data_IF_126290051963
#
_entry.id   IF_126290051963
#
_cell.length_a   1.000
_cell.length_b   1.000
_cell.length_c   1.000
_cell.angle_alpha   90.00
_cell.angle_beta   90.00
_cell.angle_gamma   90.00
#
_symmetry.space_group_name_H-M   'P 1'
#
loop_
_entity.id
_entity.type
_entity.pdbx_description
1 polymer ?
#
# COMPACT_ATOMS: atom_id res chain seq x y z
N UNK A 1 -18.14 20.07 5.86
CA UNK A 1 -18.72 19.61 4.21
C UNK A 1 -18.15 21.33 3.93
N UNK A 2 -17.82 21.49 2.56
CA UNK A 2 -17.34 22.69 1.97
C UNK A 2 -17.70 23.11 0.65
N UNK A 3 -18.68 23.81 0.81
CA UNK A 3 -18.88 24.37 -0.87
C UNK A 3 -18.58 25.63 -1.48
N UNK A 4 -18.58 25.68 -3.19
CA UNK A 4 -18.09 26.76 -3.64
C UNK A 4 -19.20 27.06 -4.37
N UNK A 5 -19.55 28.46 -4.55
CA UNK A 5 -20.55 29.03 -5.49
C UNK A 5 -19.84 29.64 -6.61
N UNK A 6 -20.53 29.52 -7.79
CA UNK A 6 -19.79 30.00 -8.96
C UNK A 6 -21.30 30.75 -10.45
N UNK A 7 -21.16 30.70 -11.64
CA UNK A 7 -21.34 31.75 -11.92
C UNK A 7 -21.56 30.12 -13.60
N UNK A 8 -22.22 29.72 -13.88
CA UNK A 8 -21.99 29.05 -15.27
C UNK A 8 -23.01 29.93 -16.65
N UNK A 9 -22.45 29.42 -17.59
CA UNK A 9 -22.84 29.83 -18.85
C UNK A 9 -23.37 29.10 -19.99
N UNK A 10 -23.63 29.06 -20.95
CA UNK A 10 -24.10 27.61 -22.12
C UNK A 10 -23.86 28.78 -23.03
N UNK A 11 -22.96 28.15 -24.39
CA UNK A 11 -22.87 28.33 -25.29
C UNK A 11 -22.74 26.96 -26.71
N UNK A 12 -24.10 27.26 -26.78
CA UNK A 12 -24.09 26.53 -27.83
C UNK A 12 -23.75 24.27 -26.64
N UNK A 13 -23.01 23.76 -27.88
CA UNK A 13 -23.06 22.37 -26.97
C UNK A 13 -21.93 22.22 -25.54
N UNK A 14 -21.22 23.99 -25.41
CA UNK A 14 -20.08 24.21 -24.46
C UNK A 14 -21.09 24.43 -23.28
N UNK A 15 -20.35 24.02 -21.79
CA UNK A 15 -20.83 24.75 -20.71
C UNK A 15 -19.73 24.94 -20.34
N UNK A 16 -20.03 26.65 -19.61
CA UNK A 16 -18.43 27.20 -18.66
C UNK A 16 -19.11 27.60 -17.70
N UNK A 17 -18.39 27.02 -16.58
CA UNK A 17 -18.94 27.48 -15.24
C UNK A 17 -17.50 27.76 -14.78
N UNK A 18 -17.48 29.13 -14.21
CA UNK A 18 -16.68 29.58 -13.12
C UNK A 18 -16.79 29.51 -11.91
N UNK A 19 -16.28 28.97 -10.83
CA UNK A 19 -15.88 28.87 -9.80
C UNK A 19 -15.05 29.91 -8.89
N UNK A 20 -16.14 30.03 -8.07
CA UNK A 20 -14.62 30.97 -7.25
C UNK A 20 -14.03 30.27 -6.26
N UNK A 21 -12.82 30.81 -6.27
CA UNK A 21 -11.79 30.30 -5.81
C UNK A 21 -11.67 30.89 -4.20
N UNK A 22 -10.49 30.72 -3.22
CA UNK A 22 -10.77 30.96 -2.24
C UNK A 22 -10.35 32.00 -2.07
N UNK A 23 -9.91 33.30 -1.92
CA UNK A 23 -9.56 34.86 -1.84
C UNK A 23 -9.89 35.41 -3.87
N UNK A 24 -11.32 34.91 -3.99
CA UNK A 24 -11.84 35.37 -5.42
C UNK A 24 -11.31 35.77 -6.39
N UNK A 25 -10.49 33.99 -6.68
CA UNK A 25 -10.08 33.51 -8.31
C UNK A 25 -11.22 33.01 -8.45
N UNK A 26 -11.32 33.09 -9.94
CA UNK A 26 -12.26 32.17 -10.44
C UNK A 26 -11.44 31.13 -11.28
N UNK A 27 -12.31 29.89 -11.31
CA UNK A 27 -11.58 28.75 -12.32
C UNK A 27 -12.42 28.59 -13.45
N UNK A 28 -12.09 28.80 -14.50
CA UNK A 28 -12.84 28.72 -15.61
C UNK A 28 -13.09 26.93 -16.30
N UNK A 29 -14.00 25.98 -15.76
CA UNK A 29 -14.47 24.50 -16.23
C UNK A 29 -14.92 24.23 -17.27
N UNK A 30 -14.68 23.93 -18.24
CA UNK A 30 -15.74 23.12 -19.29
C UNK A 30 -16.16 21.60 -18.97
N UNK A 31 -17.51 22.11 -19.64
CA UNK A 31 -18.39 20.70 -18.93
C UNK A 31 -18.18 19.14 -20.38
N UNK A 32 -17.33 18.13 -20.04
CA UNK A 32 -17.08 17.44 -21.16
C UNK A 32 -18.23 16.25 -21.36
N UNK A 33 -19.40 16.16 -20.57
CA UNK A 33 -20.13 15.36 -21.19
C UNK A 33 -21.16 15.66 -19.50
N UNK A 34 -22.16 14.98 -19.86
CA UNK A 34 -23.41 15.25 -18.87
C UNK A 34 -24.03 14.08 -19.07
N UNK A 35 -24.71 13.02 -18.36
CA UNK A 35 -26.13 12.24 -17.91
C UNK A 35 -26.81 12.84 -17.36
N UNK A 36 -28.03 12.36 -16.68
CA UNK A 36 -28.72 12.83 -15.74
C UNK A 36 -28.35 12.74 -14.48
N UNK A 37 -27.44 12.11 -13.92
CA UNK A 37 -27.00 11.87 -12.98
C UNK A 37 -25.35 12.53 -12.64
N UNK A 38 -24.45 12.36 -13.65
CA UNK A 38 -22.99 13.03 -13.66
C UNK A 38 -22.62 13.78 -14.36
N UNK A 39 -21.53 14.74 -14.03
CA UNK A 39 -20.82 15.88 -15.26
C UNK A 39 -19.77 15.64 -14.92
N UNK A 40 -19.06 15.49 -16.03
CA UNK A 40 -17.71 15.62 -15.99
C UNK A 40 -17.44 16.70 -16.55
N UNK A 41 -16.09 17.65 -16.05
CA UNK A 41 -15.38 18.67 -15.93
C UNK A 41 -14.08 18.81 -16.46
N UNK A 42 -13.89 19.24 -17.53
CA UNK A 42 -12.68 19.38 -17.51
C UNK A 42 -12.18 20.65 -16.98
N UNK A 43 -10.67 20.81 -16.49
CA UNK A 43 -10.42 21.85 -15.68
C UNK A 43 -9.19 22.71 -16.38
N UNK A 44 -9.31 23.86 -17.09
CA UNK A 44 -8.25 24.87 -17.03
C UNK A 44 -7.19 24.58 -18.60
N UNK A 45 -8.34 23.82 -19.22
CA UNK A 45 -7.24 23.16 -20.76
C UNK A 45 -6.88 21.74 -20.11
N UNK A 46 -6.68 21.62 -18.69
CA UNK A 46 -6.11 20.21 -18.53
C UNK A 46 -6.80 19.06 -19.40
N UNK A 47 -6.32 18.00 -19.61
CA UNK A 47 -6.94 16.83 -19.97
C UNK A 47 -7.08 15.81 -19.01
N UNK A 48 -7.55 16.19 -17.81
CA UNK A 48 -8.50 15.62 -16.44
C UNK A 48 -9.27 15.95 -16.80
N UNK A 49 -10.20 14.44 -16.73
CA UNK A 49 -11.91 15.21 -16.33
C UNK A 49 -12.10 14.76 -14.96
N UNK A 50 -12.94 15.62 -14.46
CA UNK A 50 -13.36 15.56 -12.89
C UNK A 50 -14.83 15.05 -12.94
N UNK A 51 -15.20 13.81 -12.59
CA UNK A 51 -16.52 13.74 -12.45
C UNK A 51 -17.24 14.53 -11.25
N UNK A 52 -18.49 14.84 -11.84
CA UNK A 52 -19.43 15.81 -10.66
C UNK A 52 -20.89 14.99 -10.51
N UNK A 53 -21.18 14.70 -9.48
CA UNK A 53 -22.41 14.17 -9.25
C UNK A 53 -23.59 15.29 -8.76
N UNK A 54 -24.62 15.04 -9.55
CA UNK A 54 -25.88 16.25 -9.33
C UNK A 54 -26.23 15.81 -8.19
N UNK A 55 -26.51 17.02 -7.03
CA UNK A 55 -27.17 16.26 -5.90
C UNK A 55 -28.60 17.42 -5.90
N UNK A 56 -29.34 17.01 -4.97
CA UNK A 56 -30.78 18.46 -5.36
C UNK A 56 -30.62 19.21 -4.05
N UNK A 57 -29.93 18.34 -3.16
CA UNK A 57 -29.81 19.33 -1.99
C UNK A 57 -28.42 20.47 -2.07
N UNK A 58 -28.76 21.35 -1.01
CA UNK A 58 -27.71 22.54 -1.61
C UNK A 58 -26.43 21.81 -0.18
N UNK A 59 -25.06 22.32 -0.84
CA UNK A 59 -24.15 22.05 0.52
C UNK A 59 -24.23 22.74 1.48
N UNK A 60 -24.13 22.07 2.11
CA UNK A 60 -23.54 22.20 3.88
C UNK A 60 -25.36 21.94 4.87
N UNK A 61 -26.11 21.20 4.19
CA UNK A 61 -26.87 20.31 4.67
C UNK A 61 -26.21 19.01 4.44
N UNK A 62 -25.45 18.62 5.03
CA UNK A 62 -24.90 17.16 5.41
C UNK A 62 -26.15 16.01 5.16
N UNK A 63 -26.72 16.07 5.86
CA UNK A 63 -27.59 15.48 6.14
C UNK A 63 -28.88 14.94 4.92
N UNK A 64 -28.79 16.03 4.77
CA UNK A 64 -29.56 15.64 3.21
C UNK A 64 -28.78 15.38 1.98
N UNK A 65 -27.61 15.88 2.09
CA UNK A 65 -26.30 15.23 1.26
C UNK A 65 -26.38 13.63 1.68
N UNK A 66 -26.24 12.98 2.69
CA UNK A 66 -26.00 11.85 3.14
C UNK A 66 -27.38 10.66 2.72
N UNK A 67 -28.71 11.69 2.79
CA UNK A 67 -29.95 11.17 2.51
C UNK A 67 -29.82 10.96 0.95
N UNK A 68 -29.60 11.59 0.17
CA UNK A 68 -29.61 11.59 -1.03
C UNK A 68 -28.25 10.76 -1.83
N UNK A 69 -27.48 10.31 -1.32
CA UNK A 69 -26.29 9.34 -1.37
C UNK A 69 -27.20 7.92 -0.85
N UNK A 70 -27.88 7.73 0.00
CA UNK A 70 -28.63 6.76 0.82
C UNK A 70 -29.32 6.19 -0.13
N UNK A 71 -29.96 7.10 -0.89
CA UNK A 71 -30.96 6.77 -1.92
C UNK A 71 -30.77 6.72 -3.47
N UNK A 72 -28.96 6.83 -3.58
CA UNK A 72 -28.23 6.14 -4.73
C UNK A 72 -27.65 4.54 -4.83
N UNK A 73 -27.87 4.28 -2.94
CA UNK A 73 -27.08 3.27 -2.85
C UNK A 73 -27.74 1.91 -3.29
N UNK A 74 -26.67 1.11 -3.89
CA UNK A 74 -26.87 -0.30 -4.63
C UNK A 74 -27.36 -1.31 -3.33
N UNK A 75 -28.24 -2.10 -3.46
CA UNK A 75 -28.00 -3.52 -2.86
C UNK A 75 -27.46 -4.68 -3.12
N UNK A 76 -27.07 -5.86 -2.68
CA UNK A 76 -26.51 -6.82 -3.17
C UNK A 76 -25.23 -6.57 -3.67
N UNK A 77 -23.91 -5.95 -2.70
CA UNK A 77 -22.94 -6.39 -3.13
C UNK A 77 -22.00 -7.69 -3.20
N UNK A 78 -20.99 -8.34 -3.83
CA UNK A 78 -20.57 -9.18 -4.28
C UNK A 78 -18.44 -8.77 -3.76
N UNK A 79 -18.22 -9.47 -3.17
CA UNK A 79 -16.77 -9.39 -3.44
C UNK A 79 -16.30 -9.26 -4.41
N UNK A 80 -16.52 -10.04 -5.52
CA UNK A 80 -16.10 -10.14 -7.03
C UNK A 80 -16.17 -9.22 -7.76
N UNK A 81 -17.22 -8.25 -7.30
CA UNK A 81 -17.38 -6.62 -7.94
C UNK A 81 -16.26 -5.40 -7.62
N UNK A 82 -15.58 -5.84 -6.64
CA UNK A 82 -14.24 -5.25 -5.74
C UNK A 82 -13.23 -5.76 -6.25
N UNK A 83 -13.14 -6.88 -6.73
CA UNK A 83 -11.62 -7.34 -7.02
C UNK A 83 -11.00 -6.68 -8.16
N UNK A 84 -9.61 -6.35 -8.24
CA UNK A 84 -9.13 -5.74 -9.10
C UNK A 84 -8.38 -4.47 -8.64
N UNK A 85 -7.60 -3.74 -9.44
CA UNK A 85 -7.30 -2.03 -9.19
C UNK A 85 -8.23 -1.24 -9.56
N UNK A 86 -8.23 -0.57 -8.69
CA UNK A 86 -9.43 0.77 -8.44
C UNK A 86 -8.37 1.97 -8.49
N UNK A 87 -8.58 2.50 -9.95
CA UNK A 87 -7.69 4.20 -9.79
C UNK A 87 -8.37 5.45 -9.37
N UNK A 88 -8.54 6.54 -8.62
CA UNK A 88 -9.27 7.50 -8.72
C UNK A 88 -9.05 8.40 -10.39
N UNK A 89 -10.48 8.34 -10.14
CA UNK A 89 -10.62 9.15 -11.75
C UNK A 89 -9.50 10.79 -11.88
N UNK A 90 -9.88 11.41 -11.02
CA UNK A 90 -9.23 12.51 -11.26
C UNK A 90 -8.00 13.02 -10.77
N UNK A 91 -7.04 11.59 -10.32
CA UNK A 91 -5.77 11.43 -9.89
C UNK A 91 -4.76 10.19 -10.49
N UNK A 92 -4.63 10.07 -11.05
CA UNK A 92 -3.39 9.03 -11.84
C UNK A 92 -2.30 8.45 -11.21
N UNK A 93 -2.58 7.33 -11.40
CA UNK A 93 -1.21 6.28 -10.21
C UNK A 93 -1.59 6.37 -9.18
N UNK A 94 -2.75 6.78 -8.36
CA UNK A 94 -3.13 6.85 -7.23
C UNK A 94 -4.56 6.10 -7.07
N UNK A 95 -4.54 4.57 -6.29
CA UNK A 95 -5.83 4.12 -5.87
C UNK A 95 -5.81 3.27 -5.15
N UNK A 96 -6.53 2.13 -5.46
CA UNK A 96 -5.98 0.69 -4.06
C UNK A 96 -6.25 -0.59 -5.19
N UNK A 97 -5.68 -2.09 -4.30
CA UNK A 97 -6.26 -3.03 -5.07
C UNK A 97 -7.04 -3.73 -4.64
N UNK A 98 -8.02 -4.53 -4.46
CA UNK A 98 -8.21 -5.63 -3.87
C UNK A 98 -8.26 -7.01 -4.59
N UNK A 99 -7.33 -7.93 -3.63
CA UNK A 99 -7.46 -9.61 -4.00
C UNK A 99 -9.04 -10.11 -4.06
N UNK A 100 -8.74 -10.88 -3.95
CA UNK A 100 -9.76 -12.30 -3.97
C UNK A 100 -10.51 -12.23 -2.72
N UNK A 101 -9.61 -12.41 -1.72
CA UNK A 101 -10.15 -12.52 0.01
C UNK A 101 -10.61 -10.66 0.35
N UNK A 102 -10.12 -10.50 -0.51
CA UNK A 102 -10.71 -8.62 -0.21
C UNK A 102 -9.73 -7.20 0.77
N UNK A 103 -8.30 -7.99 1.00
CA UNK A 103 -7.61 -7.68 1.05
C UNK A 103 -7.12 -6.30 0.40
N UNK A 104 -6.39 -5.22 0.95
CA UNK A 104 -6.77 -4.05 0.36
C UNK A 104 -5.32 -3.85 0.01
N UNK A 105 -4.07 -3.40 -0.93
CA UNK A 105 -3.11 -2.59 -0.77
C UNK A 105 -3.32 -1.36 -1.71
N UNK A 106 -2.66 -0.34 -0.91
CA UNK A 106 -2.91 1.17 -1.37
C UNK A 106 -1.76 1.55 -2.40
N UNK A 107 -2.16 1.79 -3.64
CA UNK A 107 -1.11 1.90 -4.90
C UNK A 107 -1.00 3.35 -4.82
N UNK A 108 0.22 3.88 -5.51
CA UNK A 108 0.44 5.27 -5.62
C UNK A 108 2.15 5.50 -6.55
N UNK A 109 1.51 6.43 -7.39
CA UNK A 109 2.75 6.74 -8.36
C UNK A 109 3.97 7.43 -7.55
N UNK A 110 5.27 7.43 -8.06
CA UNK A 110 6.68 7.71 -7.70
C UNK A 110 6.65 9.07 -7.90
N UNK A 111 6.72 10.03 -7.20
CA UNK A 111 6.90 11.40 -7.53
C UNK A 111 8.33 11.65 -8.41
N UNK A 112 9.03 10.92 -8.27
CA UNK A 112 10.34 10.85 -9.10
C UNK A 112 10.52 10.15 -10.84
N UNK A 113 9.70 9.04 -10.29
CA UNK A 113 9.37 8.35 -11.66
C UNK A 113 8.56 7.81 -11.35
N UNK A 114 7.48 8.33 -13.10
CA UNK A 114 5.83 8.42 -13.25
C UNK A 114 5.72 6.80 -14.10
N UNK A 115 6.61 6.04 -14.31
CA UNK A 115 6.71 4.87 -14.97
C UNK A 115 6.83 3.64 -13.94
N UNK A 116 6.98 4.02 -12.92
CA UNK A 116 7.03 3.20 -11.20
C UNK A 116 5.58 3.26 -9.98
N UNK A 117 5.08 2.40 -9.38
CA UNK A 117 3.82 2.77 -8.48
C UNK A 117 4.72 2.03 -7.17
N UNK A 118 4.22 2.87 -5.98
CA UNK A 118 4.34 2.19 -4.92
C UNK A 118 3.36 1.31 -4.38
N UNK A 119 3.80 0.00 -3.99
CA UNK A 119 2.43 -0.83 -3.40
C UNK A 119 2.79 -0.65 -2.05
N UNK A 120 1.77 -0.67 -0.99
CA UNK A 120 1.51 -0.60 0.78
C UNK A 120 0.69 -1.58 0.94
N UNK A 121 0.86 -2.70 1.30
CA UNK A 121 0.42 -3.45 2.46
C UNK A 121 -0.42 -2.51 3.48
N UNK A 122 -1.48 -2.55 3.53
CA UNK A 122 -2.43 -2.48 4.96
C UNK A 122 -3.19 -3.47 5.57
N UNK A 123 -3.48 -3.32 6.60
CA UNK A 123 -4.79 -4.23 7.38
C UNK A 123 -6.10 -3.60 6.90
N UNK A 124 -5.71 -3.52 5.62
CA UNK A 124 -7.33 -3.06 5.35
C UNK A 124 -8.14 -3.85 4.60
N UNK A 125 -9.41 -4.00 4.32
CA UNK A 125 -10.34 -5.00 3.98
C UNK A 125 -11.42 -4.22 3.17
N UNK A 126 -12.18 -5.14 2.52
CA UNK A 126 -13.85 -4.59 2.11
C UNK A 126 -14.38 -5.39 3.25
N UNK A 127 -15.64 -4.27 3.85
CA UNK A 127 -16.12 -5.50 4.81
C UNK A 127 -17.72 -5.11 4.21
N UNK A 128 -18.30 -6.87 3.90
CA UNK A 128 -19.48 -6.49 2.78
C UNK A 128 -21.08 -7.01 4.21
N UNK A 129 -21.73 -6.60 4.37
CA UNK A 129 -22.79 -7.32 5.21
C UNK A 129 -23.92 -6.91 3.88
N UNK A 130 -25.19 -7.47 4.09
CA UNK A 130 -26.30 -7.74 3.49
C UNK A 130 -27.03 -6.33 2.71
N UNK A 131 -26.72 -5.35 2.80
CA UNK A 131 -27.01 -3.88 2.27
C UNK A 131 -25.48 -2.99 2.39
N UNK A 132 -24.56 -3.10 3.06
CA UNK A 132 -23.82 -2.37 3.28
C UNK A 132 -22.32 -2.95 2.44
N UNK A 133 -21.41 -1.53 2.10
CA UNK A 133 -20.47 -2.27 1.45
C UNK A 133 -19.06 -1.06 2.65
N UNK A 134 -18.22 -1.10 2.87
CA UNK A 134 -17.61 -0.47 3.55
C UNK A 134 -15.87 -0.70 3.16
N UNK A 135 -15.12 0.22 2.58
CA UNK A 135 -13.82 -0.30 2.50
C UNK A 135 -13.22 0.43 3.60
N UNK A 136 -12.10 -0.08 3.96
CA UNK A 136 -11.63 0.17 4.67
C UNK A 136 -9.79 0.69 4.65
N UNK A 137 -9.05 1.74 4.50
CA UNK A 137 -7.96 1.96 3.72
C UNK A 137 -7.13 3.17 5.12
N UNK A 138 -5.87 3.08 5.06
CA UNK A 138 -5.28 4.26 5.88
C UNK A 138 -5.68 4.67 6.95
N UNK A 139 -6.94 3.83 7.61
CA UNK A 139 -7.32 4.55 8.69
C UNK A 139 -8.60 5.65 8.15
N UNK A 140 -9.51 5.49 6.79
CA UNK A 140 -10.25 6.01 6.65
C UNK A 140 -11.33 5.13 6.20
N UNK A 141 -12.54 5.57 5.99
CA UNK A 141 -13.89 4.66 6.07
C UNK A 141 -14.66 4.91 5.21
N UNK A 142 -14.57 4.22 3.84
CA UNK A 142 -14.91 4.42 3.16
C UNK A 142 -16.53 3.93 2.51
N UNK A 143 -17.68 4.32 2.78
CA UNK A 143 -19.01 3.55 2.66
C UNK A 143 -19.10 3.85 1.01
N UNK A 144 -19.40 2.53 0.53
CA UNK A 144 -19.56 2.32 -1.05
C UNK A 144 -21.06 2.27 -1.39
N UNK A 145 -21.66 3.27 -2.47
CA UNK A 145 -22.92 3.77 -2.59
C UNK A 145 -23.46 2.77 -3.72
N UNK A 146 -21.97 2.52 -5.01
CA UNK A 146 -22.59 1.64 -6.22
C UNK A 146 -21.18 1.54 -6.41
N UNK A 147 -21.26 0.35 -7.04
CA UNK A 147 -20.06 0.15 -8.01
C UNK A 147 -20.63 -1.19 -9.45
N UNK A 148 -19.95 -0.68 -10.17
CA UNK A 148 -20.17 -1.84 -11.20
C UNK A 148 -18.78 -2.14 -12.32
N UNK A 149 -18.29 -3.11 -13.18
CA UNK A 149 -17.22 -3.62 -14.02
C UNK A 149 -16.18 -2.59 -13.84
N UNK A 150 -16.72 -0.89 -14.21
CA UNK A 150 -15.58 -0.35 -14.55
C UNK A 150 -15.83 1.02 -13.51
N UNK A 151 -16.75 1.05 -12.66
CA UNK A 151 -16.71 2.38 -12.22
C UNK A 151 -17.24 1.74 -10.39
N UNK A 152 -16.69 2.76 -9.68
CA UNK A 152 -16.93 2.73 -8.38
C UNK A 152 -17.40 4.09 -7.53
N UNK A 153 -18.30 4.47 -6.84
CA UNK A 153 -18.33 5.43 -6.26
C UNK A 153 -18.59 4.95 -4.91
N UNK A 154 -18.07 5.78 -4.15
CA UNK A 154 -17.78 5.65 -2.46
C UNK A 154 -17.68 7.36 -1.47
N UNK A 155 -18.07 7.14 -0.43
CA UNK A 155 -18.08 8.49 0.21
C UNK A 155 -17.28 8.36 1.61
N UNK A 156 -15.62 8.85 1.86
CA UNK A 156 -15.09 9.33 2.78
C UNK A 156 -15.92 9.69 3.74
N UNK A 157 -16.24 9.12 4.89
CA UNK A 157 -15.81 10.14 6.02
C UNK A 157 -14.95 9.99 6.93
N UNK A 158 -14.54 10.74 7.16
CA UNK A 158 -13.23 11.24 8.17
C UNK A 158 -13.37 12.47 8.97
N UNK A 159 -12.95 12.18 10.15
CA UNK A 159 -13.10 14.09 11.20
C UNK A 159 -12.92 14.80 10.67
N UNK A 160 -12.04 15.08 9.47
CA UNK A 160 -12.12 16.40 8.38
C UNK A 160 -12.13 16.79 7.16
N UNK A 161 -12.44 15.28 6.47
CA UNK A 161 -12.64 15.28 5.06
C UNK A 161 -13.87 13.94 4.75
N UNK A 162 -15.05 15.20 4.27
CA UNK A 162 -15.92 14.75 3.73
C UNK A 162 -15.74 14.26 2.01
N UNK A 163 -15.31 13.66 1.93
CA UNK A 163 -15.67 13.46 0.05
C UNK A 163 -16.02 12.22 -0.29
N UNK A 164 -16.97 12.61 -1.80
CA UNK A 164 -17.41 11.79 -2.48
C UNK A 164 -16.26 11.09 -3.60
N UNK A 165 -16.23 10.39 -3.87
CA UNK A 165 -14.50 10.06 -4.78
C UNK A 165 -15.39 9.06 -5.39
N UNK A 166 -14.48 8.94 -6.81
CA UNK A 166 -15.02 8.17 -7.98
C UNK A 166 -13.58 7.29 -8.83
N UNK A 167 -13.91 6.12 -8.24
CA UNK A 167 -12.77 4.80 -9.10
C UNK A 167 -13.40 4.67 -10.05
N UNK A 168 -12.29 4.17 -11.30
CA UNK A 168 -12.11 3.79 -12.08
C UNK A 168 -11.44 2.48 -12.28
N UNK A 169 -11.94 1.49 -12.34
CA UNK A 169 -11.19 -0.12 -12.72
C UNK A 169 -10.18 0.10 -14.09
N UNK A 170 -8.96 -0.19 -13.51
CA UNK A 170 -7.52 -0.04 -14.77
C UNK A 170 -6.73 -1.80 -14.19
N UNK A 171 -5.82 -1.44 -15.15
CA UNK A 171 -5.25 -2.85 -15.63
C UNK A 171 -4.42 -2.72 -14.40
N UNK A 172 -3.87 -3.78 -13.38
CA UNK A 172 -2.95 -4.11 -12.76
C UNK A 172 -1.40 -3.94 -12.64
N UNK A 173 -0.89 -2.67 -11.93
CA UNK A 173 0.58 -2.32 -12.41
C UNK A 173 0.90 -3.55 -12.12
N UNK A 174 2.18 -3.20 -13.04
CA UNK A 174 3.16 -4.29 -12.50
C UNK A 174 3.94 -4.34 -11.19
N UNK A 175 3.91 -3.25 -10.38
CA UNK A 175 4.60 -3.65 -9.09
C UNK A 175 3.40 -4.12 -8.27
N UNK A 176 2.47 -3.91 -8.33
CA UNK A 176 1.29 -4.64 -7.77
C UNK A 176 1.33 -6.50 -8.08
N UNK A 177 1.39 -6.78 -9.33
CA UNK A 177 1.60 -8.13 -9.58
C UNK A 177 2.28 -8.42 -8.86
N UNK A 178 3.84 -8.38 -9.11
CA UNK A 178 4.95 -8.66 -8.42
C UNK A 178 4.95 -8.89 -6.71
N UNK A 179 3.98 -7.89 -6.46
CA UNK A 179 4.09 -7.82 -4.82
C UNK A 179 2.87 -8.96 -4.55
N UNK A 180 2.10 -9.14 -5.11
CA UNK A 180 0.57 -9.89 -4.88
C UNK A 180 1.52 -11.75 -5.07
N UNK A 181 2.72 -12.28 -6.22
CA UNK A 181 3.60 -12.92 -6.16
C UNK A 181 4.06 -13.09 -5.34
N UNK A 182 4.86 -12.24 -4.54
CA UNK A 182 5.88 -12.65 -3.08
C UNK A 182 4.83 -13.27 -1.82
N UNK A 183 3.53 -12.12 -1.86
CA UNK A 183 2.75 -12.51 -0.88
C UNK A 183 2.36 -13.78 -0.80
N UNK A 184 1.87 -14.62 -2.00
CA UNK A 184 1.57 -15.52 -2.26
C UNK A 184 2.71 -16.70 -2.53
N UNK A 185 3.70 -16.55 -2.26
CA UNK A 185 5.25 -17.62 -2.21
C UNK A 185 5.37 -17.99 -0.96
N UNK A 186 4.50 -19.09 -0.44
CA UNK A 186 4.81 -19.65 0.64
C UNK A 186 5.99 -19.85 1.33
N UNK A 187 6.64 -19.18 2.13
CA UNK A 187 7.83 -19.38 3.21
C UNK A 187 8.24 -20.46 3.20
N UNK A 188 9.46 -20.80 3.22
CA UNK A 188 9.92 -22.19 3.72
C UNK A 188 9.84 -22.47 5.13
N UNK A 189 9.11 -23.39 5.73
CA UNK A 189 9.06 -23.85 7.23
C UNK A 189 10.28 -24.16 7.68
N UNK A 190 11.39 -24.44 6.93
CA UNK A 190 12.35 -24.43 7.56
C UNK A 190 13.15 -23.18 8.69
N UNK A 191 12.84 -21.92 7.85
CA UNK A 191 13.28 -20.60 8.68
C UNK A 191 12.24 -20.55 9.40
N UNK A 192 11.06 -20.94 9.26
CA UNK A 192 10.26 -19.63 9.97
C UNK A 192 10.30 -20.12 11.76
N UNK A 193 9.68 -19.29 12.06
CA UNK A 193 10.01 -19.01 13.86
C UNK A 193 11.05 -18.27 14.15
N UNK A 194 11.54 -17.97 15.66
CA UNK A 194 12.29 -17.47 16.51
C UNK A 194 13.63 -18.40 16.61
N UNK A 195 15.02 -17.56 16.11
CA UNK A 195 16.50 -17.81 15.79
C UNK A 195 17.16 -16.43 17.16
N UNK A 196 18.09 -17.39 17.68
CA UNK A 196 18.86 -16.36 18.40
C UNK A 196 20.35 -16.63 18.26
N UNK A 197 20.85 -16.09 18.00
CA UNK A 197 22.52 -15.65 17.16
C UNK A 197 23.51 -16.24 18.47
N UNK A 198 23.98 -17.03 18.18
CA UNK A 198 25.35 -18.01 19.39
C UNK A 198 26.70 -18.09 19.00
N UNK A 199 26.82 -17.74 17.26
CA UNK A 199 27.99 -17.32 17.01
C UNK A 199 28.32 -15.73 15.65
N UNK A 200 29.24 -15.32 16.05
CA UNK A 200 28.92 -14.00 15.09
C UNK A 200 30.59 -14.05 14.21
N UNK A 201 31.03 -14.15 12.98
CA UNK A 201 32.37 -14.38 12.40
C UNK A 201 32.17 -12.86 11.26
N UNK A 202 33.37 -11.86 11.91
CA UNK A 202 33.53 -11.09 10.66
C UNK A 202 34.30 -11.03 9.86
N UNK A 203 35.05 -11.28 8.51
CA UNK A 203 36.13 -11.72 7.72
C UNK A 203 36.33 -10.48 6.73
N UNK A 204 37.40 -10.06 6.77
CA UNK A 204 38.22 -8.78 5.70
C UNK A 204 39.01 -9.42 4.90
N UNK A 205 39.12 -8.95 3.40
CA UNK A 205 40.22 -10.08 2.76
C UNK A 205 40.78 -11.37 2.89
N UNK A 206 39.41 -12.16 3.37
CA UNK A 206 39.81 -13.44 3.69
C UNK A 206 40.47 -13.80 5.48
N UNK A 207 40.72 -12.88 5.93
CA UNK A 207 41.24 -12.64 7.56
C UNK A 207 39.79 -12.28 8.19
N UNK A 208 39.93 -13.73 9.27
CA UNK A 208 38.86 -13.20 10.45
C UNK A 208 39.51 -12.11 11.31
N UNK A 209 38.67 -11.21 11.25
CA UNK A 209 38.68 -10.16 12.02
C UNK A 209 38.30 -10.29 13.30
N UNK A 210 36.91 -10.76 13.40
CA UNK A 210 36.32 -10.92 14.35
C UNK A 210 35.38 -12.57 14.42
N UNK A 211 35.66 -13.12 15.86
CA UNK A 211 35.05 -14.65 15.67
C UNK A 211 34.96 -14.65 17.42
N UNK A 212 33.33 -14.61 17.41
CA UNK A 212 32.73 -14.59 18.84
C UNK A 212 32.23 -15.53 19.37
N UNK A 213 32.01 -16.18 20.41
CA UNK A 213 30.80 -17.31 20.94
C UNK A 213 29.87 -16.09 21.59
N UNK A 214 28.70 -15.76 21.34
CA UNK A 214 27.76 -15.24 22.19
C UNK A 214 27.42 -15.72 23.15
N UNK A 215 27.20 -16.78 23.06
CA UNK A 215 26.80 -17.95 24.71
C UNK A 215 27.61 -17.63 25.68
N UNK A 216 28.95 -17.45 25.64
CA UNK A 216 29.52 -17.40 26.37
C UNK A 216 30.66 -16.36 27.41
N UNK A 217 29.97 -15.21 26.42
CA UNK A 217 30.00 -13.38 26.42
C UNK A 217 29.33 -12.60 27.15
N UNK A 218 29.95 -12.10 28.91
CA UNK A 218 28.77 -11.56 29.39
C UNK A 218 28.74 -9.93 29.24
N UNK A 219 29.58 -9.26 28.48
CA UNK A 219 30.01 -7.84 28.90
C UNK A 219 30.13 -7.21 27.31
N UNK A 220 30.91 -7.75 26.52
CA UNK A 220 30.76 -6.83 25.35
C UNK A 220 30.42 -7.09 23.84
N UNK A 221 29.74 -8.14 23.43
CA UNK A 221 29.51 -9.18 22.73
C UNK A 221 28.29 -9.16 22.30
N UNK A 222 27.66 -8.43 23.68
CA UNK A 222 25.82 -8.16 23.57
C UNK A 222 25.15 -7.30 22.25
N UNK A 223 26.30 -7.20 21.76
CA UNK A 223 25.67 -6.16 20.46
C UNK A 223 25.34 -6.81 18.95
N UNK A 224 25.74 -8.45 19.44
CA UNK A 224 25.97 -9.26 18.16
C UNK A 224 24.88 -10.38 19.07
N UNK A 225 24.49 -10.06 20.22
CA UNK A 225 23.01 -10.83 20.37
C UNK A 225 20.96 -10.44 19.84
N UNK A 226 21.20 -10.90 18.79
CA UNK A 226 19.62 -10.85 18.28
C UNK A 226 18.94 -11.97 18.13
N UNK A 227 17.65 -11.66 18.77
CA UNK A 227 16.68 -12.80 18.64
C UNK A 227 16.35 -12.41 16.92
N UNK A 228 16.20 -13.25 15.82
CA UNK A 228 15.54 -13.35 14.93
C UNK A 228 14.32 -13.83 14.51
N UNK A 229 13.43 -13.99 14.09
CA UNK A 229 11.99 -14.20 13.75
C UNK A 229 11.67 -14.30 11.92
N UNK A 230 11.44 -14.88 11.52
CA UNK A 230 10.68 -14.94 10.06
C UNK A 230 9.53 -15.35 10.46
N UNK A 231 9.02 -14.94 9.48
CA UNK A 231 7.26 -14.61 9.46
C UNK A 231 6.55 -15.26 8.27
N UNK A 232 5.44 -15.81 8.21
CA UNK A 232 4.42 -16.57 6.86
C UNK A 232 4.40 -15.52 6.06
N UNK A 233 4.27 -13.91 6.49
CA UNK A 233 3.60 -13.45 5.98
C UNK A 233 4.84 -12.41 4.87
N UNK A 234 5.98 -12.87 5.05
CA UNK A 234 7.19 -11.87 4.83
C UNK A 234 7.64 -11.04 5.34
N UNK A 235 7.18 -10.95 6.73
CA UNK A 235 8.24 -10.00 7.63
C UNK A 235 9.08 -10.86 8.66
N UNK A 236 9.92 -10.01 8.62
CA UNK A 236 11.40 -10.74 9.81
C UNK A 236 11.18 -9.40 10.44
N UNK A 237 11.44 -10.13 11.74
CA UNK A 237 11.48 -9.10 12.95
C UNK A 237 13.12 -9.53 13.38
N UNK A 238 13.88 -8.41 14.29
CA UNK A 238 15.20 -8.75 15.07
C UNK A 238 15.40 -7.64 16.31
N UNK A 239 15.55 -8.63 17.02
CA UNK A 239 15.29 -8.12 18.59
C UNK A 239 16.79 -8.33 19.36
N UNK A 240 17.05 -6.95 20.14
CA UNK A 240 18.57 -6.52 20.65
C UNK A 240 18.29 -7.75 22.35
N UNK A 241 19.03 -7.62 22.87
CA UNK A 241 19.32 -8.91 23.87
C UNK A 241 17.94 -8.13 24.90
N UNK A 242 17.47 -6.83 25.03
CA UNK A 242 17.19 -6.24 25.91
C UNK A 242 15.26 -6.58 25.40
N UNK A 243 15.18 -7.17 24.41
CA UNK A 243 13.89 -7.14 23.89
C UNK A 243 13.08 -6.62 23.41
N UNK A 244 14.17 -5.25 22.80
CA UNK A 244 13.51 -4.35 22.11
C UNK A 244 13.24 -4.52 20.27
N UNK A 245 13.02 -4.28 19.71
CA UNK A 245 12.80 -4.58 18.44
C UNK A 245 13.64 -3.53 17.30
N UNK A 246 14.85 -4.09 17.04
CA UNK A 246 15.89 -3.30 16.24
C UNK A 246 15.23 -3.21 15.18
N UNK A 247 15.47 -4.19 14.14
CA UNK A 247 14.19 -3.93 12.59
C UNK A 247 12.96 -5.07 12.67
N UNK A 248 12.48 -4.09 11.63
CA UNK A 248 11.02 -4.49 11.39
C UNK A 248 11.60 -4.39 9.63
N UNK A 249 11.50 -5.85 8.88
CA UNK A 249 12.16 -6.02 7.95
C UNK A 249 10.74 -6.54 6.83
N UNK A 250 10.99 -6.63 4.94
CA UNK A 250 10.34 -7.23 4.30
C UNK A 250 11.33 -8.67 4.11
N UNK A 251 10.94 -9.59 3.49
CA UNK A 251 12.00 -10.52 2.83
C UNK A 251 11.23 -11.22 1.63
N UNK A 252 12.22 -12.15 0.75
CA UNK A 252 11.57 -12.88 -0.31
C UNK A 252 12.90 -13.31 0.07
N UNK A 253 12.47 -14.90 -0.94
CA UNK A 253 13.39 -16.24 -0.55
C UNK A 253 13.62 -16.32 -2.03
N UNK A 254 15.29 -16.89 -2.70
CA UNK A 254 15.43 -17.89 -3.62
C UNK A 254 16.45 -18.97 -3.44
N UNK A 255 16.00 -19.79 -3.67
CA UNK A 255 16.18 -20.89 -2.53
C UNK A 255 16.96 -20.73 -1.68
N UNK A 256 17.96 -20.85 -1.35
CA UNK A 256 19.20 -20.66 0.18
C UNK A 256 19.47 -19.32 0.21
N UNK A 257 18.75 -18.23 -0.72
CA UNK A 257 19.30 -17.24 -0.97
C UNK A 257 17.86 -16.15 -0.32
N UNK A 258 17.95 -15.35 1.08
CA UNK A 258 17.21 -14.64 1.66
C UNK A 258 17.57 -12.85 1.38
N UNK A 259 16.57 -12.12 0.61
CA UNK A 259 17.03 -10.94 0.16
C UNK A 259 15.75 -10.14 1.21
N UNK A 260 16.37 -9.12 2.41
CA UNK A 260 15.87 -8.20 3.34
C UNK A 260 16.20 -6.73 2.96
N UNK A 261 14.73 -6.44 3.22
CA UNK A 261 14.30 -4.62 2.93
C UNK A 261 13.70 -4.09 3.96
N UNK A 262 13.88 -2.84 4.77
CA UNK A 262 13.08 -2.30 5.45
C UNK A 262 11.83 -1.17 4.56
N UNK A 263 11.79 -1.45 3.31
CA UNK A 263 10.73 -1.14 2.69
C UNK A 263 10.69 -2.00 1.20
N UNK A 264 9.32 -2.75 1.59
CA UNK A 264 8.67 -3.86 0.73
C UNK A 264 8.76 -3.48 -0.73
N UNK A 265 8.98 -1.75 -1.08
CA UNK A 265 9.60 -1.73 -2.67
C UNK A 265 10.76 -1.56 -3.34
N UNK A 266 11.27 -1.75 -2.49
CA UNK A 266 13.02 -2.13 -2.79
C UNK A 266 12.65 -3.61 -3.22
N UNK A 267 11.96 -4.70 -2.85
CA UNK A 267 11.87 -5.79 -3.88
C UNK A 267 11.17 -5.70 -4.79
N UNK A 268 10.22 -4.98 -5.45
CA UNK A 268 9.37 -4.86 -6.40
C UNK A 268 9.86 -4.32 -7.85
N UNK A 269 10.57 -3.55 -6.97
CA UNK A 269 10.93 -2.02 -7.92
C UNK A 269 12.59 -2.04 -8.14
N UNK A 270 12.67 -2.40 -9.33
CA UNK A 270 14.54 -2.56 -9.68
C UNK A 270 15.38 -1.37 -9.81
N UNK A 271 15.95 -1.48 -8.79
CA UNK A 271 17.04 -0.10 -8.13
C UNK A 271 16.27 0.90 -7.37
N UNK A 272 15.27 0.31 -6.90
CA UNK A 272 14.94 1.17 -5.77
C UNK A 272 14.73 0.52 -4.37
N UNK A 273 15.35 1.72 -3.29
CA UNK A 273 15.86 1.68 -2.08
C UNK A 273 16.71 0.71 -1.56
N UNK A 274 17.32 -0.18 -0.56
CA UNK A 274 18.19 -0.81 -0.32
C UNK A 274 17.74 -2.03 0.55
N UNK A 275 18.40 -3.01 -0.39
CA UNK A 275 18.45 -4.47 -0.05
C UNK A 275 19.54 -5.28 0.08
N UNK A 276 19.47 -6.36 1.75
CA UNK A 276 20.73 -6.92 1.67
C UNK A 276 20.25 -8.24 1.50
N UNK A 277 21.53 -9.24 0.92
CA UNK A 277 21.38 -10.74 0.69
C UNK A 277 21.90 -11.37 1.43
N UNK A 278 21.30 -12.09 2.00
CA UNK A 278 21.90 -13.56 3.08
C UNK A 278 21.69 -14.59 2.04
N UNK A 279 22.88 -15.62 2.54
CA UNK A 279 22.76 -17.00 2.32
C UNK A 279 22.52 -17.98 3.10
N UNK A 280 21.87 -18.95 3.38
CA UNK A 280 21.30 -19.67 4.66
C UNK A 280 22.48 -20.98 3.86
N UNK A 281 23.41 -21.22 5.17
CA UNK A 281 23.82 -22.46 4.98
C UNK A 281 24.30 -23.40 6.41
N UNK A 282 24.66 -24.71 6.51
CA UNK A 282 24.59 -25.45 7.72
C UNK A 282 23.43 -25.67 8.45
N UNK A 283 22.47 -26.09 7.70
CA UNK A 283 20.86 -26.33 7.68
C UNK A 283 21.06 -27.73 8.88
N UNK A 284 20.41 -27.42 9.90
CA UNK A 284 20.10 -28.07 10.75
C UNK A 284 18.61 -28.02 11.36
N UNK A 285 18.16 -29.43 11.87
CA UNK A 285 16.92 -29.33 12.40
C UNK A 285 16.76 -27.91 13.53
N UNK A 286 17.56 -27.34 14.31
CA UNK A 286 17.59 -26.45 15.07
C UNK A 286 18.94 -25.25 15.25
N UNK A 287 19.36 -25.27 13.71
CA UNK A 287 20.31 -24.44 13.48
C UNK A 287 20.48 -24.13 11.78
N UNK A 288 21.09 -23.10 11.92
CA UNK A 288 21.28 -22.68 10.55
C UNK A 288 22.81 -21.55 10.49
N UNK A 289 23.39 -21.17 9.42
CA UNK A 289 23.99 -20.02 9.38
C UNK A 289 23.45 -19.24 8.28
N UNK A 290 23.73 -17.81 8.71
CA UNK A 290 23.38 -16.84 7.30
C UNK A 290 24.59 -16.11 7.47
N UNK A 291 24.95 -16.03 5.89
CA UNK A 291 26.46 -15.50 5.38
C UNK A 291 25.75 -13.90 4.41
N UNK A 292 26.43 -12.76 4.67
CA UNK A 292 26.56 -11.81 4.00
C UNK A 292 27.82 -11.18 3.18
N UNK A 293 28.37 -11.42 2.43
CA UNK A 293 28.83 -10.91 1.32
C UNK A 293 29.09 -9.97 0.30
N UNK A 294 29.81 -8.53 0.87
CA UNK A 294 29.47 -7.60 0.43
C UNK A 294 30.86 -6.72 -0.03
N UNK A 295 31.19 -6.67 -1.06
CA UNK A 295 33.20 -6.85 -1.43
C UNK A 295 33.52 -7.92 -1.17
N UNK A 296 35.16 -7.35 -0.24
CA UNK A 296 35.79 -8.01 0.40
C UNK A 296 35.59 -8.63 1.65
N UNK A 297 34.14 -8.32 2.27
CA UNK A 297 33.93 -8.28 3.61
C UNK A 297 32.82 -9.46 3.61
N UNK A 298 32.92 -10.41 4.98
CA UNK A 298 32.00 -11.91 4.98
C UNK A 298 31.38 -11.63 6.34
N UNK A 299 30.04 -11.67 6.41
CA UNK A 299 29.80 -11.49 7.76
C UNK A 299 28.94 -12.62 8.09
N UNK A 300 29.25 -13.49 8.73
CA UNK A 300 28.72 -14.92 9.02
C UNK A 300 27.86 -14.69 11.13
N UNK A 301 26.43 -14.92 10.82
CA UNK A 301 26.19 -15.42 11.94
C UNK A 301 25.60 -16.71 12.07
N UNK A 302 25.84 -17.77 13.39
CA UNK A 302 25.47 -18.65 13.49
C UNK A 302 23.70 -18.41 14.60
N UNK A 303 23.03 -19.33 13.51
CA UNK A 303 21.72 -18.88 14.85
C UNK A 303 21.38 -20.50 15.50
N UNK A 304 20.42 -20.01 16.87
CA UNK A 304 19.92 -21.70 17.17
C UNK A 304 18.37 -21.60 17.20
N UNK A 305 17.47 -22.61 16.98
CA UNK A 305 15.99 -22.38 17.04
C UNK A 305 15.76 -22.72 18.21
N UNK A 306 14.64 -21.19 18.81
CA UNK A 306 14.48 -21.31 20.22
C UNK A 306 13.22 -21.89 20.68
#
# INVERSE_FOLDING_TARGET
LGYKTGKWSVNGNHYEMQLLKDYGKYYNVTVAGNDNQKMYLAYNGKTSVMPFYRLTSLPGDGDKMINELEGMKMSGFNMTDFTGYWELDNETGCGFYVDEEGNISDISQIWTDAEHHYVQYHSAEVELDDNNCTILSSGIKWNVYAVNNNSLLAFANGDNNNSVEHFVKKDVPEEMQRADEIMKTPVTEYILGKWVTTHYTYIVDGNSITDIDIQNDDSWNSQFYHTLAFMENHKTYEWDRFGSVVFDQWFTMDGDNITKTGDFNALIIPGYGYTETWTISDKAEDSMKLTRKQGNTTEIYTYKRK
#
